data_IF_333202867099
#
_entry.id   IF_333202867099
#
_cell.length_a   1.000
_cell.length_b   1.000
_cell.length_c   1.000
_cell.angle_alpha   90.00
_cell.angle_beta   90.00
_cell.angle_gamma   90.00
#
_symmetry.space_group_name_H-M   'P 1'
#
loop_
_entity.id
_entity.type
_entity.pdbx_description
1 polymer ?
#
# COMPACT_ATOMS: atom_id res chain seq x y z
N UNK A 1 2.53 16.12 -7.38
CA UNK A 1 2.52 14.88 -7.75
C UNK A 1 2.72 13.86 -8.85
N UNK A 2 2.96 12.71 -8.83
CA UNK A 2 3.41 12.03 -9.98
C UNK A 2 2.25 10.88 -9.98
N UNK A 3 1.67 11.00 -11.32
CA UNK A 3 1.07 9.72 -11.72
C UNK A 3 1.77 8.34 -12.16
N UNK A 4 1.16 7.25 -11.25
CA UNK A 4 2.31 6.06 -11.63
C UNK A 4 1.25 5.00 -11.06
N UNK A 5 2.48 4.13 -11.91
CA UNK A 5 1.99 2.35 -12.40
C UNK A 5 3.05 1.59 -11.46
N UNK A 6 2.65 0.16 -11.39
CA UNK A 6 3.68 -0.78 -11.15
C UNK A 6 4.59 -1.19 -11.74
N UNK A 7 5.80 -1.16 -11.98
CA UNK A 7 6.54 -1.40 -12.74
C UNK A 7 6.33 -3.19 -13.37
N UNK A 8 6.77 -3.59 -14.59
CA UNK A 8 6.67 -4.56 -15.22
C UNK A 8 7.70 -5.35 -14.75
N UNK A 9 8.12 -6.96 -14.90
CA UNK A 9 9.81 -7.31 -14.82
C UNK A 9 10.02 -7.35 -16.12
N UNK A 10 10.01 -6.47 -16.83
CA UNK A 10 11.00 -5.78 -18.31
C UNK A 10 10.97 -4.61 -18.15
N UNK A 11 12.68 -4.26 -18.55
CA UNK A 11 12.72 -2.56 -18.56
C UNK A 11 11.80 -2.14 -20.23
N UNK A 12 11.59 -2.51 -20.91
CA UNK A 12 11.37 -2.46 -21.81
C UNK A 12 9.67 -2.38 -22.12
N UNK A 13 9.38 -3.48 -21.74
CA UNK A 13 7.73 -3.85 -21.38
C UNK A 13 7.02 -2.42 -20.63
N UNK A 14 8.02 -1.82 -19.58
CA UNK A 14 7.22 -1.07 -18.54
C UNK A 14 7.84 0.51 -19.18
N UNK A 15 8.76 0.19 -20.40
CA UNK A 15 8.85 1.58 -20.75
C UNK A 15 7.49 2.25 -22.12
N UNK A 16 7.49 1.03 -22.84
CA UNK A 16 6.13 0.74 -23.96
C UNK A 16 5.09 1.52 -22.98
N UNK A 17 4.79 0.46 -21.56
CA UNK A 17 3.27 1.25 -21.35
C UNK A 17 3.05 2.25 -20.75
N UNK A 18 4.48 2.89 -19.94
CA UNK A 18 4.74 4.05 -19.45
C UNK A 18 4.33 4.98 -20.86
N UNK A 19 4.94 4.98 -21.72
CA UNK A 19 4.45 5.84 -23.16
C UNK A 19 3.34 5.76 -23.57
N UNK A 20 2.51 4.46 -23.90
CA UNK A 20 1.13 4.07 -23.96
C UNK A 20 0.16 5.08 -23.17
N UNK A 21 0.50 5.28 -21.73
CA UNK A 21 -0.08 6.01 -20.61
C UNK A 21 0.05 7.36 -20.54
N UNK A 22 1.03 7.49 -21.07
CA UNK A 22 1.80 9.02 -21.34
C UNK A 22 2.55 9.56 -19.91
N UNK A 23 2.32 8.33 -19.19
CA UNK A 23 3.41 8.88 -17.60
C UNK A 23 4.51 8.42 -17.68
N UNK A 24 5.69 9.09 -16.51
CA UNK A 24 7.00 8.52 -16.68
C UNK A 24 7.25 7.79 -15.02
N UNK A 25 6.40 7.52 -14.10
CA UNK A 25 6.65 7.42 -12.87
C UNK A 25 6.32 5.71 -12.42
N UNK A 26 7.01 5.46 -12.17
CA UNK A 26 6.72 3.66 -11.91
C UNK A 26 6.58 3.41 -10.38
N UNK A 27 6.64 2.41 -9.80
CA UNK A 27 6.60 1.60 -8.09
C UNK A 27 7.49 0.56 -8.78
N UNK A 28 8.34 -0.11 -7.84
CA UNK A 28 9.20 -1.49 -7.95
C UNK A 28 8.23 -2.16 -7.12
N UNK A 29 7.85 -3.51 -7.54
CA UNK A 29 7.49 -4.89 -6.96
C UNK A 29 8.54 -5.41 -6.36
N UNK A 30 9.38 -5.09 -5.09
CA UNK A 30 10.12 -6.00 -4.83
C UNK A 30 10.22 -7.45 -4.11
N UNK A 31 9.13 -8.10 -4.92
CA UNK A 31 8.60 -9.15 -4.65
C UNK A 31 8.80 -10.01 -5.84
N UNK A 32 9.71 -9.16 -7.42
CA UNK A 32 9.57 -9.33 -8.61
C UNK A 32 11.05 -9.72 -8.59
N UNK A 33 11.88 -9.12 -7.71
CA UNK A 33 13.39 -9.12 -7.87
C UNK A 33 13.92 -10.09 -7.47
N UNK A 34 14.92 -10.83 -7.87
CA UNK A 34 15.68 -11.94 -7.20
C UNK A 34 16.15 -11.72 -6.22
N UNK A 35 16.44 -12.66 -5.31
CA UNK A 35 17.11 -13.11 -4.03
C UNK A 35 16.30 -12.26 -3.31
N UNK A 36 14.87 -11.95 -3.64
CA UNK A 36 13.59 -11.52 -2.40
C UNK A 36 12.47 -13.02 -1.88
N UNK A 37 12.73 -13.93 -2.24
CA UNK A 37 12.18 -15.37 -1.85
C UNK A 37 13.06 -15.44 -1.10
N UNK A 38 14.32 -15.96 -1.35
CA UNK A 38 14.90 -16.36 -0.39
C UNK A 38 15.66 -15.56 0.27
N UNK A 39 15.56 -14.64 0.42
CA UNK A 39 16.51 -13.72 1.75
C UNK A 39 15.14 -13.08 2.28
N UNK A 40 14.18 -12.59 1.85
CA UNK A 40 12.95 -11.76 2.15
C UNK A 40 13.66 -10.34 2.12
N UNK A 41 14.67 -10.44 1.04
CA UNK A 41 14.87 -8.94 0.59
C UNK A 41 15.70 -8.93 -0.90
N UNK A 42 15.38 -7.80 -2.17
CA UNK A 42 15.84 -8.13 -3.26
C UNK A 42 17.16 -8.15 -3.37
N UNK A 43 18.30 -8.56 -4.38
CA UNK A 43 19.77 -9.10 -4.66
C UNK A 43 19.42 -7.21 -5.07
N UNK A 44 20.88 -6.52 -4.49
CA UNK A 44 21.14 -5.01 -4.94
C UNK A 44 21.60 -4.73 -6.36
N UNK A 45 21.91 -5.87 -6.89
CA UNK A 45 22.48 -5.83 -8.18
C UNK A 45 21.37 -5.66 -9.10
N UNK A 46 20.42 -6.72 -8.33
CA UNK A 46 19.47 -7.19 -9.56
C UNK A 46 18.31 -5.71 -9.83
N UNK A 47 17.99 -4.96 -8.31
CA UNK A 47 17.20 -3.81 -8.36
C UNK A 47 18.02 -2.70 -8.87
N UNK A 48 19.20 -2.56 -9.04
CA UNK A 48 20.10 -1.67 -9.77
C UNK A 48 19.63 -1.50 -10.97
N UNK A 49 19.96 -2.75 -11.62
CA UNK A 49 19.84 -3.20 -13.23
C UNK A 49 18.89 -2.84 -13.81
N UNK A 50 17.33 -3.16 -12.57
CA UNK A 50 16.24 -2.53 -13.28
C UNK A 50 15.78 -1.00 -12.82
N UNK A 51 15.99 -0.36 -11.83
CA UNK A 51 15.86 0.68 -11.80
C UNK A 51 16.84 1.91 -12.57
N UNK A 52 17.85 1.58 -12.32
CA UNK A 52 18.92 2.49 -13.51
C UNK A 52 18.30 2.17 -14.82
N UNK A 53 17.76 1.14 -15.34
CA UNK A 53 17.80 0.66 -16.94
C UNK A 53 16.29 1.65 -17.31
N UNK A 54 15.45 1.41 -16.22
CA UNK A 54 14.00 2.86 -16.35
C UNK A 54 14.23 4.04 -16.22
N UNK A 55 15.25 4.56 -15.43
CA UNK A 55 15.49 5.72 -15.40
C UNK A 55 16.64 6.36 -16.51
N UNK A 56 17.42 5.43 -17.28
CA UNK A 56 17.94 5.88 -18.38
C UNK A 56 16.87 6.34 -19.42
N UNK A 57 15.53 5.44 -19.42
CA UNK A 57 14.99 5.85 -20.37
C UNK A 57 13.87 6.84 -19.84
N UNK A 58 14.33 7.83 -18.82
CA UNK A 58 13.31 9.01 -18.52
C UNK A 58 12.31 8.47 -17.44
N UNK A 59 12.34 7.51 -16.59
CA UNK A 59 10.86 7.02 -16.15
C UNK A 59 11.94 6.65 -14.63
N UNK A 60 10.82 7.50 -13.85
CA UNK A 60 11.29 7.74 -12.25
C UNK A 60 11.12 6.16 -11.48
N UNK A 61 12.15 5.75 -11.10
CA UNK A 61 11.67 4.51 -10.17
C UNK A 61 11.80 4.63 -8.68
N UNK A 62 11.82 5.53 -8.32
CA UNK A 62 11.90 5.88 -7.00
C UNK A 62 10.81 5.27 -5.78
N UNK A 63 10.49 4.50 -6.44
CA UNK A 63 9.30 4.03 -5.08
C UNK A 63 8.71 2.82 -5.40
N UNK A 64 8.68 1.80 -4.44
CA UNK A 64 8.54 0.59 -4.04
C UNK A 64 7.45 0.07 -3.29
N UNK A 65 6.78 -1.41 -3.71
CA UNK A 65 6.01 -1.77 -2.54
C UNK A 65 6.66 -3.44 -1.85
N UNK A 66 6.85 -2.97 -0.87
CA UNK A 66 7.68 -3.80 0.06
C UNK A 66 6.43 -4.47 1.01
N UNK A 67 6.97 -5.74 0.84
CA UNK A 67 6.23 -6.71 1.43
C UNK A 67 7.22 -7.14 2.80
N UNK A 68 6.37 -6.98 4.18
CA UNK A 68 7.40 -7.31 5.42
C UNK A 68 7.11 -9.59 5.46
N UNK A 69 7.88 -10.10 6.02
CA UNK A 69 8.08 -11.60 5.83
C UNK A 69 8.26 -12.22 4.70
N UNK A 70 9.81 -13.15 4.96
CA UNK A 70 9.74 -14.31 4.59
C UNK A 70 8.44 -15.55 5.44
N UNK A 71 7.82 -16.12 4.26
CA UNK A 71 7.30 -17.48 4.91
C UNK A 71 8.23 -18.77 4.63
N UNK A 72 8.43 -19.85 5.36
CA UNK A 72 8.90 -21.01 4.90
C UNK A 72 8.00 -21.74 4.16
N UNK A 73 6.89 -21.56 4.50
CA UNK A 73 5.94 -22.83 4.47
C UNK A 73 4.30 -22.25 3.97
N UNK A 74 4.51 -20.94 3.53
CA UNK A 74 2.96 -20.44 2.97
C UNK A 74 3.76 -19.95 1.36
N UNK A 75 3.28 -20.27 0.36
CA UNK A 75 3.56 -19.20 -1.19
C UNK A 75 3.42 -17.70 -0.24
N UNK A 76 4.32 -16.92 -0.84
CA UNK A 76 4.60 -15.79 -0.80
C UNK A 76 3.06 -14.47 -0.89
N UNK A 77 2.77 -14.30 0.04
CA UNK A 77 1.62 -12.97 0.06
C UNK A 77 2.52 -12.03 0.37
N UNK A 78 1.92 -10.94 -0.75
CA UNK A 78 2.57 -9.52 -0.30
C UNK A 78 1.49 -9.16 0.84
N UNK A 79 2.65 -8.15 1.90
CA UNK A 79 2.12 -7.28 2.65
C UNK A 79 1.86 -8.42 4.17
N UNK A 80 2.30 -9.67 4.37
CA UNK A 80 2.21 -10.12 5.50
C UNK A 80 3.11 -10.04 6.46
N UNK A 81 2.83 -9.02 7.25
CA UNK A 81 3.83 -9.68 9.26
C UNK A 81 2.57 -10.24 9.52
N UNK A 82 3.46 -11.30 9.62
CA UNK A 82 2.60 -12.82 10.14
C UNK A 82 3.09 -12.41 12.28
N UNK A 83 1.44 -12.75 12.60
CA UNK A 83 1.45 -12.63 13.84
C UNK A 83 2.57 -13.01 14.74
N UNK A 84 3.03 -14.29 13.81
CA UNK A 84 4.48 -15.02 15.02
C UNK A 84 5.20 -13.82 15.40
N UNK A 85 5.38 -13.16 14.08
CA UNK A 85 6.71 -12.10 13.98
C UNK A 85 6.58 -11.14 14.68
N UNK A 86 5.38 -10.82 15.07
CA UNK A 86 5.37 -9.94 15.73
C UNK A 86 5.38 -10.07 17.08
N UNK A 87 4.51 -11.05 17.37
CA UNK A 87 4.38 -11.89 18.80
C UNK A 87 5.98 -12.33 19.60
N UNK A 88 6.65 -13.00 18.53
CA UNK A 88 7.87 -13.22 19.01
C UNK A 88 8.80 -12.38 19.04
N UNK A 89 8.88 -11.20 18.21
CA UNK A 89 10.20 -10.56 18.09
C UNK A 89 10.59 -11.34 16.78
N UNK A 90 9.99 -11.92 15.92
CA UNK A 90 11.34 -13.06 15.19
C UNK A 90 12.85 -12.24 14.86
N UNK A 91 13.71 -12.46 15.17
CA UNK A 91 14.88 -11.42 14.47
C UNK A 91 15.27 -11.68 13.60
N UNK A 92 14.99 -12.97 12.98
CA UNK A 92 15.51 -12.86 11.50
C UNK A 92 14.68 -12.50 10.26
N UNK A 93 13.61 -12.45 10.79
CA UNK A 93 12.63 -11.19 9.53
C UNK A 93 12.95 -10.03 10.19
N UNK A 94 12.83 -9.40 11.40
CA UNK A 94 13.84 -8.16 11.43
C UNK A 94 14.99 -7.74 11.00
N UNK A 95 16.00 -8.90 10.85
CA UNK A 95 16.99 -8.51 10.28
C UNK A 95 17.30 -8.14 8.79
N UNK A 96 16.10 -9.17 8.30
CA UNK A 96 15.91 -9.25 6.95
C UNK A 96 15.12 -7.60 6.67
N UNK A 97 13.91 -6.99 7.36
CA UNK A 97 13.29 -5.91 7.43
C UNK A 97 14.53 -5.02 7.23
N UNK A 98 15.02 -4.80 8.33
CA UNK A 98 16.57 -4.04 8.25
C UNK A 98 17.35 -4.25 6.82
N UNK A 99 18.12 -4.88 6.91
CA UNK A 99 18.74 -5.34 5.53
C UNK A 99 17.97 -4.98 4.04
N UNK A 100 16.30 -5.18 3.86
CA UNK A 100 15.39 -4.56 2.64
C UNK A 100 15.51 -3.05 3.48
N UNK A 101 15.33 -2.50 3.89
CA UNK A 101 15.66 -0.52 3.76
C UNK A 101 17.06 -0.18 3.90
N UNK A 102 18.16 -1.11 3.99
CA UNK A 102 19.52 -0.77 3.51
C UNK A 102 19.66 -0.85 1.84
N UNK A 103 19.11 -2.33 1.51
CA UNK A 103 19.03 -2.57 -0.09
C UNK A 103 18.45 -1.44 -0.58
N UNK A 104 17.54 -0.59 -0.55
CA UNK A 104 16.37 0.10 -1.09
C UNK A 104 17.25 1.31 -1.14
N UNK A 105 17.27 1.89 -0.01
CA UNK A 105 18.22 3.26 0.30
C UNK A 105 19.55 2.66 -0.76
N UNK A 106 20.28 1.95 -0.60
CA UNK A 106 21.36 1.80 -1.37
C UNK A 106 21.09 1.86 -3.42
N UNK A 107 20.02 1.36 -3.16
CA UNK A 107 19.29 1.74 -4.50
C UNK A 107 18.78 3.33 -5.09
N UNK A 108 18.53 4.01 -3.86
CA UNK A 108 17.93 5.11 -4.38
C UNK A 108 16.75 4.91 -4.41
N UNK A 109 15.58 4.26 -3.65
CA UNK A 109 14.26 3.99 -3.50
C UNK A 109 13.88 4.96 -1.88
N UNK A 110 12.81 5.42 -2.00
CA UNK A 110 12.72 7.01 -1.09
C UNK A 110 11.59 6.77 -0.25
N UNK A 111 10.60 5.61 -1.15
CA UNK A 111 9.11 5.74 -0.63
C UNK A 111 8.92 4.11 -0.63
N UNK A 112 8.30 3.93 0.04
CA UNK A 112 7.75 1.97 0.14
C UNK A 112 6.64 2.02 0.79
N UNK A 113 5.78 1.22 0.08
CA UNK A 113 4.03 1.09 0.26
C UNK A 113 4.33 -0.72 1.16
N UNK A 114 3.91 -0.75 2.40
CA UNK A 114 3.54 -1.88 2.57
C UNK A 114 2.17 -2.25 4.13
N UNK A 115 1.86 -3.61 4.00
CA UNK A 115 0.68 -3.72 4.94
C UNK A 115 1.12 -4.50 6.44
N UNK A 116 0.36 -4.52 7.01
CA UNK A 116 0.12 -5.06 8.47
C UNK A 116 -0.42 -6.22 8.56
N UNK A 117 -0.05 -7.35 8.33
CA UNK A 117 -0.97 -8.30 8.36
C UNK A 117 -1.24 -9.41 9.41
N UNK A 118 -2.32 -9.61 9.76
CA UNK A 118 -1.97 -10.87 11.15
C UNK A 118 -2.67 -12.09 10.99
N UNK A 119 -2.96 -12.36 9.60
CA UNK A 119 -2.98 -13.53 9.13
C UNK A 119 -4.16 -14.14 9.74
N UNK A 120 -4.83 -14.27 10.78
CA UNK A 120 -5.93 -14.41 11.40
C UNK A 120 -6.47 -14.06 12.50
N UNK A 121 -7.77 -14.07 12.85
CA UNK A 121 -8.24 -13.90 14.39
C UNK A 121 -7.80 -13.79 15.42
N UNK A 122 -7.49 -12.61 16.01
CA UNK A 122 -6.55 -12.70 17.69
C UNK A 122 -7.48 -12.28 18.87
N UNK A 123 -7.32 -13.14 20.24
CA UNK A 123 -7.93 -12.49 20.96
C UNK A 123 -7.63 -10.75 21.39
N UNK A 124 -8.19 -10.32 22.21
CA UNK A 124 -8.03 -8.76 22.43
C UNK A 124 -6.47 -9.42 22.97
N UNK A 125 -6.09 -10.03 24.13
CA UNK A 125 -4.81 -10.26 24.30
C UNK A 125 -3.89 -9.99 23.77
N UNK A 126 -3.70 -10.97 22.78
CA UNK A 126 -2.72 -11.23 21.53
C UNK A 126 -2.97 -9.86 20.28
N UNK A 127 -3.78 -9.28 20.69
CA UNK A 127 -3.78 -7.92 19.51
C UNK A 127 -3.01 -6.98 20.23
N UNK A 128 -3.47 -6.73 21.68
CA UNK A 128 -2.30 -5.93 21.93
C UNK A 128 -0.22 -6.12 21.94
N UNK A 129 -0.20 -7.77 22.51
CA UNK A 129 0.94 -8.08 22.41
C UNK A 129 1.41 -7.67 20.73
N UNK A 130 0.60 -7.89 19.84
CA UNK A 130 1.05 -7.57 18.19
C UNK A 130 1.22 -6.26 18.39
N UNK A 131 0.06 -5.35 18.56
CA UNK A 131 0.85 -3.80 18.86
C UNK A 131 1.81 -3.41 19.46
N UNK A 132 2.35 -4.19 20.47
CA UNK A 132 3.49 -4.06 21.44
C UNK A 132 4.43 -4.56 20.39
N UNK A 133 4.45 -5.65 19.67
CA UNK A 133 5.53 -6.01 18.68
C UNK A 133 6.10 -5.09 18.02
N UNK A 134 4.82 -5.32 16.88
CA UNK A 134 4.89 -3.48 16.08
C UNK A 134 5.71 -2.30 15.90
N UNK A 135 5.37 -1.99 17.35
CA UNK A 135 5.93 -0.84 18.00
C UNK A 135 7.19 -1.02 18.32
N UNK A 136 7.29 -2.01 18.73
CA UNK A 136 9.17 -2.45 18.86
C UNK A 136 9.94 -2.54 18.07
N UNK A 137 9.25 -3.05 16.46
CA UNK A 137 9.79 -3.30 15.47
C UNK A 137 10.14 -2.09 14.70
N UNK A 138 8.97 -1.28 14.37
CA UNK A 138 8.94 0.00 14.01
C UNK A 138 10.02 1.27 14.40
N UNK A 139 9.78 0.72 16.09
CA UNK A 139 10.83 1.91 16.79
C UNK A 139 12.76 1.08 16.24
N UNK A 140 12.47 -0.13 16.14
CA UNK A 140 14.36 -0.54 15.97
C UNK A 140 14.29 -0.15 14.24
N UNK A 141 13.69 -0.31 13.53
CA UNK A 141 13.69 0.11 11.62
C UNK A 141 13.60 1.57 11.18
N UNK A 142 12.96 2.39 12.34
CA UNK A 142 12.74 3.70 11.65
C UNK A 142 14.34 4.56 11.63
N UNK A 143 15.09 4.42 12.61
CA UNK A 143 15.95 4.82 12.37
C UNK A 143 17.11 4.43 10.97
N UNK A 144 16.62 3.05 10.84
CA UNK A 144 17.66 2.57 9.03
C UNK A 144 16.92 3.50 8.30
N UNK A 145 15.32 3.56 7.89
CA UNK A 145 14.65 3.88 7.28
C UNK A 145 15.16 5.66 6.91
N UNK A 146 15.65 6.39 8.25
CA UNK A 146 15.88 7.89 8.06
C UNK A 146 17.35 7.66 7.65
N UNK A 147 18.17 6.75 8.06
CA UNK A 147 19.12 7.03 7.88
C UNK A 147 19.77 6.77 6.22
N UNK A 148 18.59 5.76 5.71
CA UNK A 148 18.13 5.67 3.93
C UNK A 148 17.70 6.51 3.31
N UNK A 149 17.03 7.52 3.79
CA UNK A 149 16.18 8.24 3.43
C UNK A 149 14.59 7.99 2.97
N UNK A 150 14.04 6.48 3.24
CA UNK A 150 13.31 5.99 2.70
C UNK A 150 11.66 6.70 3.92
N UNK A 151 10.68 6.88 3.08
CA UNK A 151 10.10 7.64 3.55
C UNK A 151 8.86 5.87 3.56
N UNK A 152 8.41 5.52 4.83
CA UNK A 152 7.50 3.77 4.66
C UNK A 152 5.57 4.43 5.08
N UNK A 153 5.16 3.82 3.68
CA UNK A 153 3.68 4.29 3.98
C UNK A 153 3.21 2.80 4.30
N UNK A 154 2.76 3.31 5.83
CA UNK A 154 1.83 1.77 5.91
C UNK A 154 0.34 1.91 5.42
N UNK A 155 0.04 0.86 5.06
CA UNK A 155 -1.29 0.88 4.35
C UNK A 155 -2.50 0.46 5.22
N UNK A 156 -3.58 0.86 5.18
CA UNK A 156 -4.85 0.41 6.40
C UNK A 156 -5.47 -0.70 4.94
N UNK A 157 -5.91 -1.61 5.75
CA UNK A 157 -6.45 -2.57 4.80
C UNK A 157 -7.32 -3.42 5.87
N UNK A 158 -8.82 -3.15 5.65
CA UNK A 158 -10.17 -3.91 5.96
C UNK A 158 -10.48 -4.31 7.15
N UNK A 159 -9.93 -4.12 8.51
CA UNK A 159 -9.80 -4.40 9.56
C UNK A 159 -11.41 -4.21 10.03
N UNK A 160 -11.65 -3.02 9.56
CA UNK A 160 -13.16 -2.43 9.44
C UNK A 160 -13.91 -3.96 9.04
N UNK A 161 -13.92 -4.38 8.03
CA UNK A 161 -14.46 -5.18 7.77
C UNK A 161 -15.10 -6.61 8.77
N UNK A 162 -13.86 -6.34 9.84
CA UNK A 162 -13.91 -7.27 10.65
C UNK A 162 -15.15 -6.87 11.98
N UNK A 163 -14.73 -5.98 12.36
CA UNK A 163 -15.36 -4.84 13.95
C UNK A 163 -17.37 -4.32 13.23
N UNK A 164 -17.00 -3.25 12.52
CA UNK A 164 -18.02 -2.34 12.69
C UNK A 164 -18.74 -2.79 10.86
N UNK A 165 -17.80 -3.14 10.12
CA UNK A 165 -19.38 -3.61 8.68
C UNK A 165 -19.80 -5.03 9.08
N UNK A 166 -19.04 -6.19 9.91
CA UNK A 166 -19.80 -7.32 10.32
C UNK A 166 -20.74 -6.73 10.89
N UNK A 167 -21.22 -5.75 11.57
CA UNK A 167 -22.56 -5.54 12.35
C UNK A 167 -23.53 -5.41 11.25
N UNK A 168 -23.23 -4.37 10.26
CA UNK A 168 -23.88 -3.56 9.38
C UNK A 168 -24.03 -4.59 7.81
N UNK A 169 -23.12 -5.65 7.61
CA UNK A 169 -23.59 -6.46 6.82
C UNK A 169 -24.35 -7.91 7.16
N UNK A 170 -24.57 -7.92 8.83
CA UNK A 170 -25.59 -9.59 9.10
C UNK A 170 -26.78 -8.46 9.52
N UNK A 171 -26.76 -6.91 9.18
CA UNK A 171 -27.92 -6.54 9.11
C UNK A 171 -28.34 -6.46 7.67
N UNK A 172 -27.54 -6.62 6.89
CA UNK A 172 -27.90 -5.98 5.25
C UNK A 172 -27.94 -7.68 5.02
N UNK A 173 -27.97 -8.48 5.64
CA UNK A 173 -28.16 -9.93 5.47
C UNK A 173 -26.96 -10.78 4.23
N UNK A 174 -25.58 -10.10 4.37
CA UNK A 174 -24.46 -11.12 4.33
C UNK A 174 -24.11 -11.91 5.28
N UNK A 175 -23.95 -13.14 5.27
CA UNK A 175 -23.50 -13.80 5.98
C UNK A 175 -22.07 -13.63 6.20
N UNK A 176 -21.56 -13.96 7.89
CA UNK A 176 -20.00 -13.73 8.16
C UNK A 176 -19.44 -14.43 7.72
N UNK A 177 -19.79 -15.74 7.06
CA UNK A 177 -18.98 -16.38 6.96
C UNK A 177 -18.79 -16.78 5.27
N UNK A 178 -19.70 -16.04 4.58
CA UNK A 178 -18.90 -15.66 2.98
C UNK A 178 -18.20 -14.54 3.17
N UNK A 179 -18.03 -13.60 3.91
CA UNK A 179 -17.48 -12.31 4.67
C UNK A 179 -15.89 -12.74 4.68
N UNK A 180 -15.72 -13.75 5.45
CA UNK A 180 -14.38 -14.22 6.25
C UNK A 180 -13.76 -14.99 4.91
N UNK A 181 -14.51 -15.85 4.29
CA UNK A 181 -14.54 -16.41 3.20
C UNK A 181 -13.59 -15.60 1.85
N UNK A 182 -14.74 -14.32 1.33
CA UNK A 182 -14.08 -13.51 0.14
C UNK A 182 -12.89 -13.40 0.52
N UNK A 183 -12.05 -12.52 2.15
CA UNK A 183 -11.66 -11.79 2.61
C UNK A 183 -10.03 -13.21 2.56
N UNK A 184 -10.44 -14.16 3.08
CA UNK A 184 -9.50 -15.07 3.54
C UNK A 184 -9.11 -15.88 2.03
N UNK A 185 -9.81 -15.67 1.46
CA UNK A 185 -9.34 -16.33 -0.15
C UNK A 185 -8.24 -15.35 -0.68
N UNK A 186 -8.50 -14.21 -0.82
CA UNK A 186 -7.90 -13.28 -1.81
C UNK A 186 -6.43 -12.53 -1.14
N UNK A 187 -6.73 -11.59 -0.08
CA UNK A 187 -6.02 -10.91 0.41
C UNK A 187 -4.97 -11.11 2.08
N UNK A 188 -5.54 -12.80 2.94
CA UNK A 188 -5.30 -12.84 3.79
C UNK A 188 -6.11 -12.17 5.04
N UNK A 189 -5.61 -12.44 6.22
CA UNK A 189 -6.57 -12.28 7.22
C UNK A 189 -7.35 -11.08 7.75
N UNK A 190 -7.63 -11.18 9.19
CA UNK A 190 -7.72 -9.63 9.49
C UNK A 190 -6.38 -8.83 9.30
N UNK A 191 -6.25 -7.24 9.34
CA UNK A 191 -4.95 -6.52 9.49
C UNK A 191 -4.84 -5.99 10.84
N UNK A 192 -3.21 -5.64 11.52
CA UNK A 192 -3.79 -4.95 12.56
C UNK A 192 -3.36 -3.66 12.24
N UNK A 193 -3.11 -2.81 11.29
CA UNK A 193 -3.57 -1.66 10.69
C UNK A 193 -4.45 -1.84 9.84
N UNK A 194 -6.07 -1.32 10.43
CA UNK A 194 -6.52 -1.52 9.83
C UNK A 194 -7.68 -0.18 9.21
N UNK A 195 -7.92 0.46 10.41
CA UNK A 195 -8.17 1.84 9.89
C UNK A 195 -7.13 3.03 10.56
N UNK A 196 -7.66 4.08 9.78
CA UNK A 196 -7.20 5.70 10.04
C UNK A 196 -6.96 5.81 11.62
N UNK A 197 -7.64 4.83 12.66
CA UNK A 197 -7.07 5.12 14.16
C UNK A 197 -6.14 4.40 13.94
N UNK A 198 -5.74 3.37 13.03
CA UNK A 198 -4.78 1.98 13.69
C UNK A 198 -3.65 2.94 13.49
N UNK A 199 -3.25 3.60 12.20
CA UNK A 199 -2.17 4.33 11.91
C UNK A 199 -2.16 5.71 12.47
N UNK A 200 -2.87 6.12 12.77
CA UNK A 200 -3.02 7.69 13.74
C UNK A 200 -1.68 6.90 15.16
N UNK A 201 -2.47 5.56 15.74
CA UNK A 201 -1.64 5.14 16.96
C UNK A 201 -0.76 4.35 17.15
N UNK A 202 -0.08 3.96 15.17
CA UNK A 202 1.36 3.53 14.86
C UNK A 202 2.30 5.18 14.62
N UNK A 203 1.50 6.41 14.18
CA UNK A 203 2.67 7.31 14.29
C UNK A 203 2.64 8.02 15.50
N UNK A 204 2.05 8.24 16.82
CA UNK A 204 1.56 8.59 17.90
C UNK A 204 3.07 7.77 18.64
N UNK A 205 2.47 6.25 18.46
CA UNK A 205 3.46 5.72 19.29
C UNK A 205 5.14 5.38 18.32
N UNK A 206 5.29 5.86 17.10
CA UNK A 206 6.95 5.84 16.95
C UNK A 206 6.87 7.15 16.07
N UNK A 207 7.60 8.19 16.39
CA UNK A 207 7.37 9.54 15.85
C UNK A 207 8.39 9.69 14.96
N UNK A 208 8.34 9.50 13.90
CA UNK A 208 9.66 9.28 12.81
C UNK A 208 8.93 10.14 11.37
N UNK A 209 9.82 10.77 10.91
CA UNK A 209 9.41 11.05 9.47
C UNK A 209 9.46 10.18 8.75
N UNK A 210 10.50 9.17 8.71
CA UNK A 210 9.65 8.07 8.06
C UNK A 210 8.92 7.00 7.99
N UNK A 211 8.20 6.89 9.14
CA UNK A 211 6.77 6.60 9.65
C UNK A 211 5.61 7.02 9.31
N UNK A 212 4.95 6.57 8.08
CA UNK A 212 3.81 7.53 7.52
C UNK A 212 2.87 6.48 6.83
N UNK A 213 1.74 7.13 6.34
CA UNK A 213 0.98 6.41 5.95
C UNK A 213 0.83 6.24 4.10
N UNK A 214 0.16 4.92 3.78
CA UNK A 214 -0.02 5.00 2.36
C UNK A 214 -1.80 5.40 2.47
N UNK A 215 -2.50 6.68 1.76
CA UNK A 215 -3.54 7.21 1.54
C UNK A 215 -4.01 6.26 0.32
N UNK A 216 -5.20 5.48 1.06
CA UNK A 216 -6.28 4.54 -0.11
C UNK A 216 -7.72 5.20 0.05
N UNK A 217 -8.20 5.77 -1.13
CA UNK A 217 -9.37 6.36 -1.35
C UNK A 217 -10.32 5.60 -1.26
N UNK A 218 -10.48 4.30 -1.71
CA UNK A 218 -11.52 3.32 -1.87
C UNK A 218 -11.72 2.41 -0.51
N UNK A 219 -11.69 2.82 0.40
CA UNK A 219 -12.08 2.72 1.84
C UNK A 219 -13.12 3.71 2.23
N UNK A 220 -14.05 3.30 1.78
CA UNK A 220 -14.82 4.43 2.62
C UNK A 220 -15.28 4.36 4.06
N UNK A 221 -14.25 4.16 4.51
CA UNK A 221 -13.76 4.54 5.79
C UNK A 221 -14.52 4.76 6.75
N UNK A 222 -15.49 3.80 7.79
CA UNK A 222 -16.22 3.97 8.95
C UNK A 222 -15.91 5.12 9.65
N UNK A 223 -16.01 6.35 9.28
CA UNK A 223 -15.53 7.53 10.20
C UNK A 223 -14.66 8.40 9.96
N UNK A 224 -14.00 8.23 8.59
CA UNK A 224 -13.37 9.46 7.74
C UNK A 224 -13.35 10.43 6.63
N UNK A 225 -14.07 11.54 6.33
CA UNK A 225 -13.92 11.82 5.63
C UNK A 225 -12.54 11.92 4.80
N UNK A 226 -12.19 11.64 3.69
CA UNK A 226 -10.60 11.01 3.09
C UNK A 226 -9.99 12.33 2.91
N UNK A 227 -11.06 13.96 2.42
CA UNK A 227 -10.46 15.16 2.59
C UNK A 227 -9.23 15.59 4.10
N UNK A 228 -10.70 15.56 5.00
CA UNK A 228 -10.12 15.44 6.43
C UNK A 228 -8.92 14.80 6.72
N UNK A 229 -8.58 13.25 6.68
CA UNK A 229 -7.81 12.68 6.25
C UNK A 229 -6.76 13.03 5.58
N UNK A 230 -6.47 13.61 4.30
CA UNK A 230 -5.71 14.18 3.45
C UNK A 230 -4.92 15.55 4.67
N UNK A 231 -5.85 16.04 5.01
CA UNK A 231 -5.14 17.80 5.91
C UNK A 231 -4.64 17.14 7.25
N UNK A 232 -5.16 15.94 7.30
CA UNK A 232 -4.68 15.91 9.42
C UNK A 232 -3.21 14.91 8.90
N UNK A 233 -3.26 14.04 8.05
CA UNK A 233 -2.21 13.02 7.85
C UNK A 233 -0.80 14.34 7.10
N UNK A 234 -0.98 15.00 6.01
CA UNK A 234 -0.10 16.10 5.27
C UNK A 234 1.09 15.06 5.07
N UNK A 235 2.05 15.61 5.43
CA UNK A 235 3.62 15.17 5.31
C UNK A 235 3.68 14.07 5.85
N UNK A 236 2.90 13.14 6.03
CA UNK A 236 2.99 11.63 6.44
C UNK A 236 2.32 10.97 5.45
N UNK A 237 1.91 11.29 4.69
CA UNK A 237 1.54 10.73 3.25
C UNK A 237 2.26 10.39 2.23
N UNK A 238 3.01 9.20 2.40
CA UNK A 238 4.12 8.93 1.93
C UNK A 238 3.73 8.21 0.50
N UNK A 239 2.59 7.34 0.02
CA UNK A 239 2.15 6.90 -1.03
C UNK A 239 1.13 7.04 -1.08
N UNK A 240 -0.03 7.08 -2.30
CA UNK A 240 -1.45 7.47 -2.47
C UNK A 240 -2.02 5.98 -3.80
N UNK A 241 -2.65 5.52 -2.87
CA UNK A 241 -4.08 5.00 -4.38
C UNK A 241 -5.31 5.42 -4.24
N UNK A 242 -5.13 6.09 -5.38
CA UNK A 242 -6.58 6.69 -5.96
C UNK A 242 -7.38 5.45 -6.53
N UNK A 243 -8.48 5.02 -5.51
CA UNK A 243 -9.82 4.49 -5.85
C UNK A 243 -11.24 4.97 -6.16
N UNK A 244 -11.94 4.62 -6.47
CA UNK A 244 -13.19 4.73 -6.90
C UNK A 244 -14.54 3.92 -6.75
N UNK A 245 -15.38 4.05 -6.33
CA UNK A 245 -16.04 2.64 -6.42
C UNK A 245 -17.91 3.47 -6.52
N UNK A 246 -18.69 2.73 -6.20
CA UNK A 246 -19.99 2.91 -6.41
C UNK A 246 -21.05 1.98 -5.30
N UNK A 247 -21.89 3.32 -4.81
CA UNK A 247 -22.60 2.54 -3.59
C UNK A 247 -21.78 2.78 -2.39
N UNK A 248 -22.19 2.00 -1.12
CA UNK A 248 -21.32 1.55 0.20
C UNK A 248 -21.07 0.71 0.74
N UNK A 249 -20.08 0.28 1.03
CA UNK A 249 -19.97 -1.29 1.44
C UNK A 249 -20.92 -1.97 2.61
N UNK A 250 -21.67 -3.35 2.41
CA UNK A 250 -20.39 -4.00 1.58
C UNK A 250 -20.95 -4.38 -0.10
N UNK A 251 -21.99 -3.80 0.03
CA UNK A 251 -22.71 -3.54 -1.81
C UNK A 251 -21.98 -2.75 -2.67
N UNK A 252 -21.08 -1.64 -2.14
CA UNK A 252 -19.66 -1.53 -3.32
C UNK A 252 -18.74 -2.31 -3.96
N UNK A 253 -19.24 -1.77 -5.43
CA UNK A 253 -18.47 -2.04 -6.60
C UNK A 253 -17.12 -0.87 -6.95
N UNK A 254 -16.13 -1.65 -6.88
CA UNK A 254 -15.04 -1.18 -7.19
C UNK A 254 -14.93 -0.68 -8.63
N UNK A 255 -14.74 1.01 -9.15
CA UNK A 255 -14.71 1.04 -10.46
C UNK A 255 -13.69 1.75 -11.21
N UNK A 256 -13.07 2.62 -12.05
CA UNK A 256 -12.33 3.31 -12.44
C UNK A 256 -12.77 4.76 -12.05
N UNK A 257 -11.79 5.23 -11.32
CA UNK A 257 -11.84 6.80 -11.01
C UNK A 257 -12.24 7.77 -12.18
N UNK A 258 -13.42 8.57 -11.34
CA UNK A 258 -14.67 9.41 -12.03
C UNK A 258 -15.37 8.52 -12.02
N UNK A 259 -15.84 6.77 -12.23
CA UNK A 259 -17.13 6.41 -12.44
C UNK A 259 -17.97 6.02 -11.74
N UNK A 260 -17.41 6.24 -9.95
CA UNK A 260 -17.71 5.94 -8.66
C UNK A 260 -18.50 7.51 -8.25
N UNK A 261 -18.73 7.00 -6.74
CA UNK A 261 -19.46 7.99 -6.01
C UNK A 261 -18.64 9.41 -4.96
N UNK A 262 -17.16 8.93 -5.41
CA UNK A 262 -16.04 9.85 -4.60
C UNK A 262 -16.10 11.15 -4.98
N UNK A 263 -15.81 11.96 -4.13
CA UNK A 263 -15.91 13.26 -4.69
C UNK A 263 -13.82 12.98 -4.71
N UNK A 264 -13.61 12.77 -5.84
CA UNK A 264 -11.98 12.41 -5.85
C UNK A 264 -11.08 14.23 -6.55
N UNK A 265 -11.95 14.75 -6.88
CA UNK A 265 -11.72 16.04 -6.84
C UNK A 265 -10.97 17.28 -5.52
N UNK A 266 -11.75 16.94 -5.06
CA UNK A 266 -11.98 17.67 -3.70
C UNK A 266 -10.36 16.83 -3.02
N UNK A 267 -10.38 15.35 -3.36
CA UNK A 267 -8.98 14.87 -2.09
C UNK A 267 -7.93 15.36 -3.11
N UNK A 268 -8.07 15.29 -4.35
CA UNK A 268 -6.88 15.70 -5.54
C UNK A 268 -6.55 16.84 -4.94
N UNK A 269 -7.57 17.86 -4.66
CA UNK A 269 -7.14 19.14 -3.78
C UNK A 269 -6.49 19.59 -3.06
N UNK A 270 -7.00 18.79 -2.09
CA UNK A 270 -6.29 18.41 -0.55
C UNK A 270 -5.12 17.83 -0.37
N UNK A 271 -4.53 16.87 -1.52
CA UNK A 271 -3.26 16.47 -1.60
C UNK A 271 -2.90 17.55 -2.34
N UNK A 272 -3.26 18.51 -2.97
CA UNK A 272 -2.16 19.73 -3.68
C UNK A 272 -2.02 21.00 -2.31
N UNK A 273 -3.14 20.95 -1.03
CA UNK A 273 -3.29 21.69 -0.06
C UNK A 273 -1.86 21.36 0.95
N UNK A 274 -1.82 20.20 0.91
CA UNK A 274 -0.57 19.24 2.03
C UNK A 274 0.88 19.76 1.70
N UNK A 275 0.59 19.81 -0.17
CA UNK A 275 1.83 19.76 -0.90
C UNK A 275 2.55 18.41 -0.70
N UNK A 276 1.85 17.82 -1.56
CA UNK A 276 1.90 16.14 -1.68
C UNK A 276 2.70 15.32 -3.19
N UNK A 277 3.95 15.41 -2.71
CA UNK A 277 4.82 15.14 -3.83
C UNK A 277 5.04 13.84 -4.22
N UNK A 278 4.03 12.69 -4.25
CA UNK A 278 4.37 11.33 -4.42
C UNK A 278 3.83 11.00 -5.27
N UNK A 279 3.93 9.59 -5.32
CA UNK A 279 2.81 8.76 -6.44
C UNK A 279 1.73 8.63 -6.03
N UNK A 280 0.43 9.06 -6.69
CA UNK A 280 -0.89 8.96 -7.18
C UNK A 280 -1.06 8.09 -7.98
N UNK A 281 -1.30 6.64 -7.38
CA UNK A 281 -1.79 5.37 -8.12
C UNK A 281 -3.18 5.19 -8.37
N UNK A 282 -3.59 4.84 -9.86
CA UNK A 282 -4.71 4.77 -9.87
C UNK A 282 -4.85 2.83 -9.73
N UNK A 283 -5.74 2.46 -8.57
CA UNK A 283 -5.92 1.16 -8.43
C UNK A 283 -7.32 0.67 -8.15
N UNK A 284 -7.38 -0.43 -7.79
CA UNK A 284 -9.11 -1.36 -8.47
C UNK A 284 -9.72 -0.76 -9.19
N UNK A 285 -9.50 -1.16 -10.57
CA UNK A 285 -10.26 -0.31 -11.68
C UNK A 285 -11.60 -1.20 -11.99
N UNK A 286 -12.06 -2.25 -11.23
CA UNK A 286 -13.48 -3.26 -11.66
C UNK A 286 -12.39 -4.26 -12.46
N UNK A 287 -13.52 -4.45 -13.50
CA UNK A 287 -13.51 -5.04 -14.90
C UNK A 287 -13.22 -4.65 -16.00
N UNK A 288 -12.97 -4.96 -17.42
CA UNK A 288 -13.38 -4.68 -18.75
C UNK A 288 -14.67 -4.95 -18.46
N UNK A 289 -15.36 -3.74 -19.32
CA UNK A 289 -16.69 -4.28 -19.89
C UNK A 289 -17.37 -4.74 -21.20
N UNK A 290 -15.93 -4.64 -21.92
CA UNK A 290 -15.25 -5.47 -23.27
C UNK A 290 -14.10 -6.08 -23.82
N UNK A 291 -14.19 -6.54 -24.70
CA UNK A 291 -12.53 -6.86 -25.22
C UNK A 291 -11.77 -5.69 -25.23
N UNK A 292 -10.86 -5.29 -24.81
CA UNK A 292 -9.32 -4.29 -25.35
C UNK A 292 -9.88 -3.23 -24.73
N UNK A 293 -10.84 -2.94 -23.66
CA UNK A 293 -11.00 -1.50 -22.65
C UNK A 293 -9.34 -1.77 -21.97
N UNK A 294 -8.71 -0.61 -21.72
CA UNK A 294 -7.53 -0.50 -21.16
C UNK A 294 -8.03 0.84 -19.86
N UNK A 295 -8.64 -0.14 -19.09
CA UNK A 295 -9.14 0.80 -17.69
C UNK A 295 -8.23 1.35 -16.90
N UNK A 296 -6.35 0.97 -17.34
CA UNK A 296 -5.55 2.04 -16.68
C UNK A 296 -5.07 3.16 -17.40
N UNK A 297 -5.61 3.16 -18.96
CA UNK A 297 -5.40 4.60 -19.76
C UNK A 297 -6.73 5.21 -19.45
N UNK A 298 -7.97 4.88 -18.70
CA UNK A 298 -9.10 5.78 -18.65
C UNK A 298 -8.47 6.37 -17.40
N UNK A 299 -8.34 5.79 -16.37
CA UNK A 299 -7.99 5.96 -14.97
C UNK A 299 -6.57 7.24 -15.10
N UNK A 300 -5.78 6.97 -15.64
CA UNK A 300 -4.80 7.70 -15.95
C UNK A 300 -5.08 8.99 -16.32
N UNK A 301 -5.41 8.98 -17.62
CA UNK A 301 -6.40 10.14 -18.32
C UNK A 301 -7.82 11.36 -17.63
N UNK A 302 -8.38 10.37 -16.54
CA UNK A 302 -8.79 10.96 -15.34
C UNK A 302 -8.42 11.40 -14.69
N UNK A 303 -7.18 11.12 -14.20
CA UNK A 303 -6.48 11.68 -13.04
C UNK A 303 -5.62 12.82 -13.29
N UNK A 304 -5.02 12.69 -14.50
CA UNK A 304 -4.56 14.02 -15.01
C UNK A 304 -5.43 15.08 -15.28
N UNK A 305 -6.19 14.57 -15.84
CA UNK A 305 -7.25 15.72 -15.56
C UNK A 305 -7.70 16.61 -14.38
N UNK A 306 -7.68 15.65 -13.51
CA UNK A 306 -7.74 16.79 -12.16
C UNK A 306 -6.74 17.02 -11.77
N UNK A 307 -5.44 16.58 -11.85
CA UNK A 307 -4.25 17.53 -11.56
C UNK A 307 -4.07 18.59 -12.36
N UNK A 308 -4.80 18.83 -13.70
CA UNK A 308 -4.96 20.03 -14.46
C UNK A 308 -3.48 19.51 -15.50
N UNK A 309 -3.19 18.85 -15.84
CA UNK A 309 -2.01 18.58 -16.64
C UNK A 309 -2.68 18.07 -18.14
#
# INVERSE_FOLDING_TARGET
MKIGIGALNNIQKTVDRCKHLGINTVFISCAAIEGYKENGYPNLDSLRRLKDGLEKEGIDASSATYWFAKWPDRPFRPGATNPDILLSRDRQCIDAMAKMLEVLGQAGITSILHYVDIGKPLSHAQEEDCWQGLIDIYQELMPIAENHHIRIGTHSLHRLLANGVREKAVDSGVRIEDYNTYHAEGWGGPFLVGTYKELRRLIAAVPSPSNGITLCTGLDIPGGNVVDLVREFGSKIHFCQLRDHTGRWPEGIEVPPGEGGLDLKSIVDALTEVDYQGVVHPEHLGKPRYEGEDLMAQAVGYVRGLLGN
#
